data_IF_592545672423
#
_entry.id   IF_592545672423
#
_cell.length_a   1.000
_cell.length_b   1.000
_cell.length_c   1.000
_cell.angle_alpha   90.00
_cell.angle_beta   90.00
_cell.angle_gamma   90.00
#
_symmetry.space_group_name_H-M   'P 1'
#
loop_
_entity.id
_entity.type
_entity.pdbx_description
1 polymer ?
#
# COMPACT_ATOMS: atom_id res chain seq x y z
N UNK A 1 -7.92 -5.16 13.93
CA UNK A 1 -7.06 -4.16 13.93
C UNK A 1 -8.09 -2.82 13.44
N UNK A 2 -8.27 -1.39 13.76
CA UNK A 2 -9.33 -0.77 13.07
C UNK A 2 -8.33 0.68 12.93
N UNK A 3 -8.89 1.38 11.97
CA UNK A 3 -7.88 2.67 11.61
C UNK A 3 -8.50 4.00 11.85
N UNK A 4 -8.41 5.11 11.80
CA UNK A 4 -8.32 6.27 12.51
C UNK A 4 -8.22 6.96 11.17
N UNK A 5 -9.10 7.94 10.52
CA UNK A 5 -8.35 8.65 9.62
C UNK A 5 -9.09 10.23 9.73
N UNK A 6 -8.31 11.05 9.37
CA UNK A 6 -8.83 12.23 9.33
C UNK A 6 -8.32 12.68 7.86
N UNK A 7 -9.21 13.93 7.31
CA UNK A 7 -9.12 15.11 6.33
C UNK A 7 -8.66 16.06 6.89
N UNK A 8 -7.45 16.71 6.07
CA UNK A 8 -6.60 17.46 6.70
C UNK A 8 -7.70 19.22 6.94
N UNK A 9 -6.74 19.67 7.79
CA UNK A 9 -8.10 20.77 8.21
C UNK A 9 -7.84 22.03 7.15
N UNK A 10 -8.83 22.70 6.90
CA UNK A 10 -8.19 24.10 6.21
C UNK A 10 -7.28 24.71 6.96
N UNK A 11 -7.64 24.92 8.31
CA UNK A 11 -6.27 25.81 8.78
C UNK A 11 -5.57 24.94 9.52
N UNK A 12 -4.69 25.04 10.16
CA UNK A 12 -3.49 23.97 10.67
C UNK A 12 -2.73 25.10 11.61
N UNK A 13 -3.34 25.10 13.33
CA UNK A 13 -2.78 25.97 14.39
C UNK A 13 -2.39 25.68 15.12
N UNK A 14 -1.29 26.14 15.72
CA UNK A 14 -0.81 25.68 17.32
C UNK A 14 -1.52 24.99 18.37
N UNK A 15 -2.95 25.44 18.78
CA UNK A 15 -3.81 25.57 19.25
C UNK A 15 -4.94 23.84 18.97
N UNK A 16 -4.63 23.77 17.56
CA UNK A 16 -5.16 22.40 16.99
C UNK A 16 -4.24 21.37 17.22
N UNK A 17 -2.74 21.66 17.23
CA UNK A 17 -2.25 20.51 17.52
C UNK A 17 -1.80 20.00 18.66
N UNK A 18 -2.02 20.93 19.40
CA UNK A 18 -1.74 21.19 20.92
C UNK A 18 -2.84 20.22 21.34
N UNK A 19 -4.47 20.26 21.19
CA UNK A 19 -5.64 19.43 21.18
C UNK A 19 -5.22 17.99 20.36
N UNK A 20 -4.73 18.29 19.50
CA UNK A 20 -4.73 16.44 18.71
C UNK A 20 -3.86 15.45 18.88
N UNK A 21 -2.29 16.17 19.38
CA UNK A 21 -1.24 15.13 19.30
C UNK A 21 -1.74 13.85 20.81
N UNK A 22 -2.42 14.65 21.85
CA UNK A 22 -2.56 13.42 22.51
C UNK A 22 -3.60 12.35 22.58
N UNK A 23 -4.46 13.15 22.15
CA UNK A 23 -5.90 12.10 21.30
C UNK A 23 -5.02 11.10 20.13
N UNK A 24 -4.21 11.22 19.74
CA UNK A 24 -3.17 10.06 18.84
C UNK A 24 -2.26 9.80 19.52
N UNK A 25 -1.98 9.76 20.96
CA UNK A 25 -0.87 9.47 21.62
C UNK A 25 0.92 9.83 20.26
N UNK A 26 1.13 11.03 19.69
CA UNK A 26 2.01 11.44 18.74
C UNK A 26 2.36 12.66 19.25
N UNK A 27 4.00 13.15 19.25
CA UNK A 27 4.22 14.33 19.59
C UNK A 27 3.52 15.29 18.84
N UNK A 28 4.07 16.70 19.31
CA UNK A 28 3.32 17.79 17.86
C UNK A 28 3.88 17.95 16.74
N UNK A 29 5.32 17.92 16.41
CA UNK A 29 5.84 17.66 15.43
C UNK A 29 5.12 16.77 14.34
N UNK A 30 4.88 15.64 14.71
CA UNK A 30 4.68 14.09 13.83
C UNK A 30 2.97 14.33 13.55
N UNK A 31 2.25 15.41 14.59
CA UNK A 31 0.94 15.66 14.73
C UNK A 31 0.38 16.04 13.67
N UNK A 32 1.40 17.32 13.44
CA UNK A 32 2.16 18.09 12.08
C UNK A 32 2.06 17.69 10.87
N UNK A 33 3.07 16.88 10.47
CA UNK A 33 2.86 16.10 9.35
C UNK A 33 1.89 15.38 9.43
N UNK A 34 1.03 14.16 10.06
CA UNK A 34 0.00 13.82 9.58
C UNK A 34 -0.93 14.37 9.25
N UNK A 35 -1.28 15.58 9.96
CA UNK A 35 -2.64 16.71 9.55
C UNK A 35 -2.09 17.50 8.18
N UNK A 36 -0.88 17.47 8.23
CA UNK A 36 -0.35 18.25 6.76
C UNK A 36 -1.32 17.97 5.25
N UNK A 37 -1.34 18.48 4.40
CA UNK A 37 -1.35 17.81 2.84
C UNK A 37 -2.54 18.53 2.53
N UNK A 38 -3.34 18.12 1.24
CA UNK A 38 -4.55 18.16 1.05
C UNK A 38 -5.40 16.72 0.91
N UNK A 39 -5.48 15.39 1.42
CA UNK A 39 -5.77 14.60 1.50
C UNK A 39 -5.88 13.80 2.43
N UNK A 40 -7.31 12.75 3.17
CA UNK A 40 -7.43 12.40 4.25
C UNK A 40 -6.03 11.58 4.55
N UNK A 41 -5.76 11.14 6.03
CA UNK A 41 -4.68 10.39 5.70
C UNK A 41 -5.05 9.44 7.38
N UNK A 42 -4.51 8.21 7.30
CA UNK A 42 -4.73 7.16 8.58
C UNK A 42 -3.48 8.14 9.42
N UNK A 43 -4.03 8.71 10.88
CA UNK A 43 -3.82 9.22 11.82
C UNK A 43 -3.43 8.25 13.38
N UNK A 44 -4.53 7.35 13.28
CA UNK A 44 -3.95 6.30 14.50
C UNK A 44 -4.63 5.29 14.27
N UNK A 45 -5.06 3.96 15.29
CA UNK A 45 -5.44 2.82 14.90
C UNK A 45 -5.77 1.99 16.24
N UNK A 46 -6.47 1.48 16.50
CA UNK A 46 -7.16 0.99 17.74
C UNK A 46 -7.49 -0.58 17.57
N UNK A 47 -7.45 -1.41 18.88
CA UNK A 47 -6.92 -3.05 18.28
C UNK A 47 -8.95 -3.37 17.82
N UNK A 48 -9.86 -2.75 18.26
CA UNK A 48 -11.51 -2.93 17.57
C UNK A 48 -11.68 -1.75 17.41
N UNK A 49 -13.20 -1.82 17.13
CA UNK A 49 -13.75 -0.37 16.65
C UNK A 49 -14.49 0.40 18.10
N UNK A 50 -14.76 0.45 18.99
CA UNK A 50 -15.29 1.06 19.97
C UNK A 50 -13.90 2.21 20.49
N UNK A 51 -12.77 1.27 20.47
CA UNK A 51 -11.30 2.03 20.61
C UNK A 51 -11.35 3.61 19.89
N UNK A 52 -11.41 2.84 18.14
CA UNK A 52 -11.47 3.42 17.05
C UNK A 52 -12.35 4.87 17.12
N UNK A 53 -13.43 4.31 17.71
CA UNK A 53 -14.86 5.24 17.60
C UNK A 53 -14.75 6.53 18.47
N UNK A 54 -13.65 6.16 19.28
CA UNK A 54 -13.88 6.95 20.60
C UNK A 54 -12.53 7.85 20.54
N UNK A 55 -11.83 7.76 19.66
CA UNK A 55 -10.63 7.96 19.16
C UNK A 55 -10.69 9.00 17.99
N UNK A 56 -11.88 8.77 17.20
CA UNK A 56 -12.79 9.30 15.54
C UNK A 56 -13.34 10.80 16.34
N UNK A 57 -13.94 10.42 17.62
CA UNK A 57 -14.77 11.32 18.45
C UNK A 57 -14.05 12.13 18.67
N UNK A 58 -13.39 11.71 19.46
CA UNK A 58 -12.42 13.06 20.39
C UNK A 58 -11.61 13.97 19.24
N UNK A 59 -11.42 13.40 17.96
CA UNK A 59 -11.13 14.12 16.81
C UNK A 59 -11.96 15.24 16.54
N UNK A 60 -13.33 14.61 16.58
CA UNK A 60 -14.17 14.91 15.27
C UNK A 60 -15.11 16.64 16.55
N UNK A 61 -14.26 16.23 18.61
CA UNK A 61 -14.81 17.50 19.17
C UNK A 61 -13.75 18.40 19.06
N UNK A 62 -12.57 17.77 18.85
CA UNK A 62 -11.02 18.99 18.33
C UNK A 62 -11.42 19.52 17.13
N UNK A 63 -13.16 19.82 16.39
CA UNK A 63 -12.92 20.18 15.00
C UNK A 63 -12.53 19.64 13.69
N UNK A 64 -11.97 18.63 13.83
CA UNK A 64 -11.59 17.57 12.95
C UNK A 64 -12.81 16.72 11.79
N UNK A 65 -12.59 16.45 10.68
CA UNK A 65 -13.19 15.60 9.93
C UNK A 65 -12.48 13.96 10.34
N UNK A 66 -12.99 13.18 11.21
CA UNK A 66 -12.38 12.31 11.59
C UNK A 66 -13.39 10.64 10.97
N UNK A 67 -12.70 10.27 10.71
CA UNK A 67 -13.60 8.31 10.33
C UNK A 67 -13.40 7.76 10.18
N UNK A 68 -13.50 6.12 10.56
CA UNK A 68 -12.91 5.20 11.31
C UNK A 68 -13.14 4.28 9.99
N UNK A 69 -11.83 3.27 9.90
CA UNK A 69 -11.64 2.58 8.90
C UNK A 69 -11.62 1.19 9.54
N UNK A 70 -12.29 -0.20 8.77
CA UNK A 70 -11.98 -1.44 9.57
C UNK A 70 -10.29 -1.68 8.48
N UNK A 71 -9.48 -2.75 8.90
CA UNK A 71 -8.77 -3.59 8.55
C UNK A 71 -9.24 -4.31 7.39
N UNK A 72 -9.99 -5.10 7.83
CA UNK A 72 -10.92 -5.78 6.58
C UNK A 72 -11.63 -5.05 5.37
N UNK A 73 -12.05 -3.57 5.82
CA UNK A 73 -12.74 -3.08 4.79
C UNK A 73 -11.37 -2.20 3.94
N UNK A 74 -9.95 -2.13 4.50
CA UNK A 74 -8.74 -1.76 3.34
C UNK A 74 -8.38 -2.58 2.56
N UNK A 75 -8.23 -3.97 3.32
CA UNK A 75 -7.60 -4.97 2.87
C UNK A 75 -8.21 -6.19 1.59
N UNK A 76 -9.57 -6.37 2.11
CA UNK A 76 -10.47 -7.60 1.91
C UNK A 76 -10.95 -7.34 0.44
N UNK A 77 -11.27 -6.02 0.23
CA UNK A 77 -12.13 -5.34 -1.42
C UNK A 77 -10.73 -5.21 -2.23
N UNK A 78 -11.16 -6.05 -3.45
CA UNK A 78 -10.22 -5.26 -4.71
C UNK A 78 -11.26 -3.87 -5.24
N UNK A 79 -10.33 -3.09 -6.02
CA UNK A 79 -10.91 -2.02 -6.34
C UNK A 79 -11.41 -2.84 -8.00
N UNK A 80 -12.73 -1.77 -8.07
CA UNK A 80 -13.75 -2.17 -9.16
C UNK A 80 -12.61 -2.06 -10.52
N UNK A 81 -11.63 -1.36 -10.23
CA UNK A 81 -11.25 -0.79 -11.72
C UNK A 81 -9.62 -1.07 -11.41
N UNK A 82 -8.91 -1.76 -11.94
CA UNK A 82 -7.28 -0.88 -11.72
C UNK A 82 -6.66 -0.60 -12.76
N UNK A 83 -6.25 0.44 -12.41
CA UNK A 83 -5.17 1.64 -13.40
C UNK A 83 -4.40 0.70 -13.98
N UNK A 84 -4.01 1.10 -15.54
CA UNK A 84 -2.81 0.92 -16.00
C UNK A 84 -2.04 2.34 -16.23
N UNK A 85 -3.37 3.13 -16.56
CA UNK A 85 -2.48 4.62 -16.66
C UNK A 85 -3.37 5.54 -16.53
N UNK A 86 -3.30 6.89 -16.40
CA UNK A 86 -3.73 7.91 -16.09
C UNK A 86 -3.96 9.09 -16.54
N UNK A 87 -4.97 10.11 -16.63
CA UNK A 87 -4.51 10.96 -17.45
C UNK A 87 -5.68 12.29 -16.83
N UNK A 88 -4.91 13.18 -16.83
CA UNK A 88 -5.87 14.59 -16.37
C UNK A 88 -6.54 15.08 -17.01
N UNK A 89 -8.00 15.50 -16.29
CA UNK A 89 -8.96 16.25 -17.38
C UNK A 89 -9.05 17.96 -16.43
N UNK A 90 -9.92 18.44 -17.25
CA UNK A 90 -10.07 19.81 -16.09
C UNK A 90 -10.21 20.09 -14.87
N UNK A 91 -11.16 18.86 -14.13
CA UNK A 91 -11.33 18.97 -13.02
C UNK A 91 -11.81 17.24 -12.30
N UNK A 92 -11.03 16.10 -12.99
CA UNK A 92 -10.92 15.11 -13.01
C UNK A 92 -9.93 14.40 -13.51
N UNK A 93 -9.51 12.92 -12.62
CA UNK A 93 -8.75 12.18 -13.61
C UNK A 93 -9.69 10.88 -14.31
N UNK A 94 -9.21 10.60 -15.42
CA UNK A 94 -9.18 9.41 -16.13
C UNK A 94 -8.26 7.98 -15.90
N UNK A 95 -8.79 7.17 -15.94
CA UNK A 95 -8.05 6.41 -15.50
C UNK A 95 -8.43 5.06 -16.34
N UNK A 96 -7.55 4.16 -17.00
CA UNK A 96 -7.66 3.30 -18.22
C UNK A 96 -7.23 2.16 -17.81
N UNK A 97 -7.07 0.93 -18.03
CA UNK A 97 -7.11 -0.33 -17.63
C UNK A 97 -6.37 -1.28 -18.78
N UNK A 98 -5.74 -2.47 -18.60
CA UNK A 98 -5.29 -2.90 -19.35
C UNK A 98 -6.56 -3.42 -20.82
N UNK A 99 -7.39 -3.33 -20.27
CA UNK A 99 -8.82 -4.05 -21.64
C UNK A 99 -8.54 -2.75 -22.18
N UNK A 100 -8.40 -1.13 -21.65
CA UNK A 100 -9.05 -0.16 -22.82
C UNK A 100 -10.22 0.40 -21.75
N UNK A 101 -10.77 0.15 -20.66
CA UNK A 101 -11.85 0.54 -20.31
C UNK A 101 -11.42 1.73 -19.37
N UNK A 102 -12.31 2.43 -19.39
CA UNK A 102 -12.03 4.00 -18.75
C UNK A 102 -12.48 3.93 -16.98
N UNK A 103 -11.70 4.75 -16.31
CA UNK A 103 -13.16 5.01 -15.15
C UNK A 103 -12.65 6.98 -14.65
N UNK A 104 -13.30 7.76 -14.54
CA UNK A 104 -13.42 8.92 -14.69
C UNK A 104 -13.82 9.11 -12.77
N UNK A 105 -12.83 10.15 -11.84
CA UNK A 105 -12.89 10.29 -10.84
C UNK A 105 -12.99 12.38 -11.09
N UNK A 106 -14.05 12.58 -10.48
CA UNK A 106 -13.99 13.91 -10.47
C UNK A 106 -13.08 14.22 -8.95
N UNK A 107 -12.18 15.54 -8.68
CA UNK A 107 -12.19 15.98 -7.83
C UNK A 107 -13.06 15.69 -6.92
N UNK A 108 -14.14 16.31 -6.68
CA UNK A 108 -15.13 16.18 -5.49
C UNK A 108 -15.96 14.97 -5.19
N UNK A 109 -15.29 14.02 -5.86
CA UNK A 109 -15.85 12.78 -5.59
C UNK A 109 -15.02 11.71 -5.10
N UNK A 110 -13.61 11.95 -5.11
CA UNK A 110 -12.51 11.17 -4.29
C UNK A 110 -12.70 11.34 -2.64
N UNK A 111 -13.25 11.29 -2.19
CA UNK A 111 -13.78 11.36 -0.93
C UNK A 111 -11.97 10.70 0.13
N UNK A 112 -11.27 9.69 -0.59
CA UNK A 112 -10.39 9.03 0.78
C UNK A 112 -9.40 8.68 -0.62
N UNK A 113 -7.83 8.92 -0.20
CA UNK A 113 -6.94 8.26 -1.17
C UNK A 113 -5.86 7.36 0.10
N UNK A 114 -5.80 5.94 -0.36
CA UNK A 114 -4.95 5.35 0.63
C UNK A 114 -3.64 4.70 -0.27
N UNK A 115 -2.96 5.62 0.38
CA UNK A 115 -1.28 4.78 -0.22
C UNK A 115 -1.20 3.74 0.90
N UNK A 116 -0.55 2.81 0.36
CA UNK A 116 -0.08 1.78 1.13
C UNK A 116 1.04 1.00 0.28
N UNK A 117 1.51 -0.11 1.34
CA UNK A 117 2.67 -1.09 0.97
C UNK A 117 2.04 -2.37 1.01
N UNK A 118 2.29 -3.32 0.40
CA UNK A 118 1.52 -4.98 0.35
C UNK A 118 3.35 -5.08 0.12
N UNK A 119 2.85 -6.32 1.76
CA UNK A 119 4.13 -7.16 1.58
C UNK A 119 3.69 -8.44 1.80
N UNK A 120 4.26 -9.35 0.66
CA UNK A 120 3.80 -10.77 0.55
C UNK A 120 4.96 -11.58 0.82
N UNK A 121 5.12 -13.02 1.38
CA UNK A 121 6.00 -13.83 2.18
C UNK A 121 5.41 -14.67 1.18
N UNK A 122 6.17 -14.94 -0.26
CA UNK A 122 5.38 -16.47 -0.59
C UNK A 122 7.46 -17.40 -0.10
N UNK A 123 6.61 -18.39 0.74
CA UNK A 123 7.68 -19.63 0.29
C UNK A 123 8.12 -20.34 -0.77
N UNK A 124 8.97 -20.24 -1.18
CA UNK A 124 9.97 -20.59 -2.47
C UNK A 124 10.74 -21.79 -2.11
N UNK A 125 10.39 -22.78 -2.94
CA UNK A 125 10.90 -24.45 -2.40
C UNK A 125 11.99 -24.39 -3.72
N UNK A 126 13.45 -23.95 -3.48
CA UNK A 126 13.95 -24.27 -4.49
C UNK A 126 14.41 -25.68 -4.46
N UNK A 127 14.19 -26.26 -5.31
CA UNK A 127 15.22 -27.83 -5.11
C UNK A 127 16.34 -27.88 -6.09
N UNK A 128 17.62 -27.82 -5.34
CA UNK A 128 18.94 -28.01 -6.29
C UNK A 128 19.48 -29.00 -6.25
N UNK A 129 19.27 -29.82 -7.39
CA UNK A 129 19.95 -31.02 -7.23
C UNK A 129 21.57 -31.19 -7.80
N UNK A 130 22.59 -31.36 -6.84
CA UNK A 130 23.68 -31.55 -6.70
C UNK A 130 24.43 -32.90 -6.69
N UNK A 131 25.39 -33.74 -7.11
CA UNK A 131 26.12 -34.60 -7.03
C UNK A 131 27.20 -34.94 -6.02
N UNK A 132 26.71 -35.81 -5.76
CA UNK A 132 27.90 -35.75 -4.51
C UNK A 132 28.33 -37.05 -4.49
N UNK A 133 29.82 -37.34 -3.70
CA UNK A 133 30.58 -38.49 -4.24
C UNK A 133 29.99 -39.85 -3.45
N UNK A 134 29.62 -40.80 -3.78
CA UNK A 134 29.11 -41.79 -2.92
C UNK A 134 30.51 -42.67 -2.46
N UNK A 135 31.14 -42.44 -1.85
CA UNK A 135 32.36 -42.82 -1.06
C UNK A 135 32.09 -44.25 -1.22
N UNK A 136 30.76 -45.04 0.07
CA UNK A 136 30.64 -46.23 -0.10
C UNK A 136 30.80 -47.46 -1.08
N UNK A 137 29.67 -46.69 -2.13
CA UNK A 137 29.75 -47.33 -3.53
C UNK A 137 31.06 -47.28 -4.03
N UNK A 138 31.78 -46.25 -4.23
CA UNK A 138 33.31 -46.10 -4.62
C UNK A 138 34.59 -46.81 -4.38
N UNK A 139 34.42 -46.96 -3.03
CA UNK A 139 35.14 -48.33 -2.62
C UNK A 139 34.88 -49.68 -2.83
N UNK A 140 33.22 -50.19 -3.35
CA UNK A 140 32.89 -51.23 -2.97
C UNK A 140 33.45 -51.42 -4.95
N UNK A 141 33.35 -50.34 -5.67
CA UNK A 141 33.82 -50.52 -6.79
C UNK A 141 35.06 -50.31 -7.40
N UNK A 142 35.81 -50.27 -6.74
CA UNK A 142 37.84 -50.90 -6.58
C UNK A 142 38.32 -49.52 -6.63
N UNK A 143 38.05 -47.88 -6.23
CA UNK A 143 38.36 -46.80 -6.06
C UNK A 143 37.26 -45.80 -7.45
N UNK A 144 36.51 -46.53 -8.08
CA UNK A 144 36.27 -45.82 -9.38
C UNK A 144 34.93 -44.83 -8.88
N UNK A 145 35.42 -43.43 -9.03
CA UNK A 145 34.52 -42.42 -8.18
C UNK A 145 32.29 -42.84 -8.31
N UNK A 146 32.14 -42.97 -8.11
CA UNK A 146 30.39 -43.47 -7.99
C UNK A 146 29.79 -42.06 -7.49
N UNK A 147 28.85 -41.35 -8.41
CA UNK A 147 28.11 -39.97 -7.76
C UNK A 147 27.15 -40.46 -7.81
N UNK A 148 26.62 -39.80 -6.59
CA UNK A 148 24.73 -39.68 -5.60
C UNK A 148 23.86 -38.75 -6.39
N UNK A 149 23.34 -38.57 -6.89
CA UNK A 149 22.43 -37.24 -7.23
C UNK A 149 21.27 -36.86 -5.35
N UNK A 150 21.63 -35.79 -4.96
CA UNK A 150 21.30 -35.27 -4.23
C UNK A 150 20.53 -34.34 -4.21
N UNK A 151 19.24 -34.41 -4.13
CA UNK A 151 18.25 -32.81 -4.13
C UNK A 151 18.26 -32.45 -2.57
N UNK A 152 19.00 -31.37 -2.63
CA UNK A 152 18.53 -30.17 -1.46
C UNK A 152 17.53 -29.68 -1.61
N UNK A 153 16.22 -29.27 -0.90
CA UNK A 153 15.34 -28.31 -0.79
C UNK A 153 15.18 -27.58 0.15
N UNK A 154 15.77 -26.37 -0.54
CA UNK A 154 16.24 -25.29 0.45
C UNK A 154 14.55 -24.55 0.40
N UNK A 155 14.72 -24.20 1.45
CA UNK A 155 13.31 -23.31 1.65
C UNK A 155 13.86 -21.81 1.65
N UNK A 156 13.71 -20.76 0.66
CA UNK A 156 13.91 -19.84 0.34
C UNK A 156 12.74 -18.78 0.61
N UNK A 157 12.54 -17.69 1.29
CA UNK A 157 11.11 -17.14 1.16
C UNK A 157 11.61 -15.77 0.14
N UNK A 158 10.81 -15.65 -0.40
CA UNK A 158 10.47 -14.71 -1.14
C UNK A 158 9.91 -13.60 -0.82
N UNK A 159 10.60 -12.18 -0.16
CA UNK A 159 9.70 -11.12 0.03
C UNK A 159 9.10 -10.09 -1.61
N UNK A 160 8.41 -9.89 -1.36
CA UNK A 160 8.01 -8.61 -2.70
C UNK A 160 6.86 -7.82 -1.74
N UNK A 161 7.52 -6.27 -1.86
CA UNK A 161 6.93 -5.64 -1.45
C UNK A 161 6.49 -4.79 -2.68
N UNK A 162 5.31 -4.33 -2.51
CA UNK A 162 4.65 -3.25 -4.04
C UNK A 162 3.34 -2.30 -2.74
N UNK A 163 4.63 -1.24 -3.37
CA UNK A 163 3.71 -0.04 -3.13
C UNK A 163 2.01 0.23 -3.99
N UNK A 164 1.16 0.42 -3.50
CA UNK A 164 -0.21 0.55 -3.97
C UNK A 164 -1.07 2.35 -3.50
N UNK A 165 -2.21 2.61 -4.37
CA UNK A 165 -2.82 3.62 -4.29
C UNK A 165 -4.35 3.48 -4.22
N UNK A 166 -5.24 3.60 -3.73
CA UNK A 166 -6.61 2.66 -3.51
C UNK A 166 -7.32 4.55 -3.71
N UNK A 167 -8.03 4.56 -4.56
CA UNK A 167 -9.01 5.89 -4.52
C UNK A 167 -10.15 5.25 -4.25
N UNK A 168 -10.82 6.46 -3.28
CA UNK A 168 -12.40 5.31 -2.90
C UNK A 168 -13.35 6.67 -3.30
N UNK A 169 -14.48 6.63 -3.88
CA UNK A 169 -15.78 7.81 -3.66
C UNK A 169 -16.61 7.89 -2.96
N UNK A 170 -17.07 8.89 -2.83
CA UNK A 170 -18.49 9.08 -1.82
C UNK A 170 -19.54 8.18 -1.51
N UNK A 171 -19.51 7.51 -3.05
CA UNK A 171 -20.70 6.34 -2.95
C UNK A 171 -20.74 4.78 -2.76
N UNK A 172 -19.33 4.46 -2.34
CA UNK A 172 -19.02 3.16 -2.26
C UNK A 172 -17.92 3.19 -0.94
N UNK A 173 -17.78 2.19 0.03
CA UNK A 173 -17.08 1.53 0.72
C UNK A 173 -16.17 0.87 -0.33
N UNK A 174 -15.85 0.38 -1.34
CA UNK A 174 -15.10 -0.28 -1.99
C UNK A 174 -14.09 0.42 -2.56
N UNK A 175 -12.89 0.50 -2.59
CA UNK A 175 -12.15 1.08 -3.50
C UNK A 175 -12.71 1.72 -5.35
N UNK A 176 -12.28 2.60 -5.47
CA UNK A 176 -13.17 2.76 -6.94
C UNK A 176 -11.99 2.43 -8.07
N UNK A 177 -11.29 2.88 -7.65
CA UNK A 177 -9.51 2.85 -8.92
C UNK A 177 -8.53 2.36 -7.59
N UNK A 178 -7.67 1.32 -7.80
CA UNK A 178 -5.79 0.57 -7.97
C UNK A 178 -5.40 1.06 -8.66
N UNK A 179 -4.09 1.84 -7.85
CA UNK A 179 -2.79 1.78 -8.74
C UNK A 179 -1.75 1.09 -8.01
N UNK A 180 -1.16 -0.09 -8.56
CA UNK A 180 0.06 -0.41 -8.17
C UNK A 180 1.41 -0.41 -8.81
N UNK A 181 2.41 -0.06 -7.96
CA UNK A 181 3.66 0.48 -8.30
C UNK A 181 4.26 -0.10 -9.68
N UNK A 182 4.25 -1.19 -9.78
CA UNK A 182 4.93 -2.07 -10.91
C UNK A 182 3.76 -2.21 -12.00
N UNK A 183 2.55 -2.13 -12.02
CA UNK A 183 1.68 -2.25 -12.80
C UNK A 183 1.07 -0.67 -13.54
N UNK A 184 1.57 0.06 -13.30
CA UNK A 184 0.94 1.34 -14.25
C UNK A 184 2.36 1.53 -15.53
N UNK A 185 1.72 2.25 -16.51
CA UNK A 185 2.87 2.86 -17.33
C UNK A 185 2.72 4.38 -16.72
N UNK A 186 3.60 4.78 -16.57
CA UNK A 186 3.95 5.96 -16.50
C UNK A 186 3.97 7.25 -17.43
N UNK A 187 4.13 6.65 -19.04
CA UNK A 187 4.43 7.49 -19.58
C UNK A 187 3.64 9.11 -19.80
N UNK A 188 2.72 8.83 -19.11
CA UNK A 188 1.62 10.30 -19.23
C UNK A 188 2.43 11.01 -17.81
N UNK A 189 3.30 10.88 -17.46
CA UNK A 189 4.25 11.67 -16.80
C UNK A 189 4.84 12.65 -17.44
N UNK A 190 5.39 12.99 -18.61
CA UNK A 190 6.00 13.33 -20.11
C UNK A 190 7.47 13.35 -19.19
N UNK A 191 7.69 14.96 -19.59
CA UNK A 191 9.05 15.10 -19.46
C UNK A 191 9.05 14.92 -17.51
N UNK A 192 8.66 14.25 -17.14
CA UNK A 192 8.91 14.38 -15.58
C UNK A 192 9.06 13.03 -15.13
N UNK A 193 8.77 12.48 -16.48
CA UNK A 193 9.36 10.71 -16.19
C UNK A 193 10.71 10.61 -15.86
N UNK A 194 10.53 9.73 -14.76
CA UNK A 194 12.04 9.11 -14.30
C UNK A 194 12.25 7.66 -14.85
N UNK A 195 13.74 7.59 -14.50
CA UNK A 195 14.21 5.64 -14.61
C UNK A 195 13.79 5.13 -13.91
N UNK A 196 13.04 5.89 -12.77
CA UNK A 196 12.77 4.54 -11.54
C UNK A 196 11.27 4.88 -10.87
N UNK A 197 10.66 3.37 -11.48
CA UNK A 197 9.41 3.24 -10.54
C UNK A 197 8.92 3.36 -9.90
N UNK A 198 10.04 3.32 -8.37
CA UNK A 198 9.21 3.77 -7.29
C UNK A 198 9.26 5.59 -7.33
N UNK A 199 10.00 6.35 -7.43
CA UNK A 199 10.11 7.68 -7.86
C UNK A 199 9.03 8.29 -8.76
N UNK A 200 8.34 7.67 -10.08
CA UNK A 200 7.47 7.81 -10.57
C UNK A 200 6.07 7.62 -9.99
N UNK A 201 5.42 6.82 -9.22
CA UNK A 201 4.84 6.19 -8.79
C UNK A 201 4.79 7.61 -7.29
N UNK A 202 5.84 8.01 -6.74
CA UNK A 202 5.65 9.08 -6.37
C UNK A 202 5.44 10.13 -6.61
N UNK A 203 5.83 10.58 -7.67
CA UNK A 203 4.93 11.87 -8.11
C UNK A 203 3.81 11.89 -8.49
N UNK A 204 2.94 10.47 -8.74
CA UNK A 204 1.36 10.28 -9.22
C UNK A 204 0.83 10.63 -8.05
N UNK A 205 1.30 10.38 -6.55
CA UNK A 205 0.72 10.39 -5.26
C UNK A 205 0.99 11.29 -4.46
N UNK A 206 1.55 12.49 -4.64
CA UNK A 206 2.00 13.96 -4.52
C UNK A 206 1.02 14.60 -4.65
#
# INVERSE_FOLDING_TARGET
MVYVAVAPPKTLSADLLMRVAPLVGKEIVDTRLLLAGEIPRIIASGPDADTADLIAQSLRDAGLVAFVCRDSELRSRPASFKARTARSGEKEVIFEDRSGGEVRVGAGDAFLIIRGRLQSTTPEKTSTTKMKLNVAATVLTGGIPIMRRVTEKTAKESFQAEDFVKIYDRRSSNPRVEMSQNHVDYTFLGPELTPSTPANFNIVVT
#
